data_IF_059053035258
#
_entry.id   IF_059053035258
#
_cell.length_a   1.000
_cell.length_b   1.000
_cell.length_c   1.000
_cell.angle_alpha   90.00
_cell.angle_beta   90.00
_cell.angle_gamma   90.00
#
_symmetry.space_group_name_H-M   'P 1'
#
loop_
_entity.id
_entity.type
_entity.pdbx_description
1 polymer ?
#
# COMPACT_ATOMS: atom_id res chain seq x y z
N UNK A 1 -59.91 -27.55 -10.45
CA UNK A 1 -58.35 -28.24 -9.68
C UNK A 1 -57.14 -28.12 -10.17
N UNK A 2 -56.29 -27.41 -9.23
CA UNK A 2 -55.02 -26.39 -9.33
C UNK A 2 -54.27 -26.74 -9.40
N UNK A 3 -53.01 -27.27 -9.98
CA UNK A 3 -52.01 -28.22 -9.69
C UNK A 3 -50.78 -27.41 -8.98
N UNK A 4 -50.21 -27.46 -8.11
CA UNK A 4 -49.65 -26.85 -7.07
C UNK A 4 -47.63 -27.22 -8.04
N UNK A 5 -47.62 -26.28 -8.86
CA UNK A 5 -46.25 -26.49 -9.57
C UNK A 5 -45.12 -26.73 -8.27
N UNK A 6 -44.46 -27.65 -7.53
CA UNK A 6 -43.72 -27.57 -6.58
C UNK A 6 -42.54 -27.42 -7.40
N UNK A 7 -41.97 -26.21 -7.05
CA UNK A 7 -40.34 -25.73 -7.44
C UNK A 7 -39.43 -26.73 -6.65
N UNK A 8 -38.89 -28.11 -7.64
CA UNK A 8 -37.48 -28.60 -7.04
C UNK A 8 -36.82 -27.51 -6.51
N UNK A 9 -36.14 -27.70 -5.24
CA UNK A 9 -34.50 -27.00 -4.80
C UNK A 9 -33.43 -27.53 -5.43
N UNK A 10 -32.99 -26.76 -6.32
CA UNK A 10 -31.19 -26.97 -7.21
C UNK A 10 -30.55 -27.34 -6.18
N UNK A 11 -29.81 -28.42 -5.91
CA UNK A 11 -28.63 -28.88 -5.52
C UNK A 11 -27.82 -27.66 -5.56
N UNK A 12 -27.58 -27.01 -4.65
CA UNK A 12 -26.20 -25.75 -4.44
C UNK A 12 -25.31 -26.68 -4.06
N UNK A 13 -23.72 -26.39 -4.21
CA UNK A 13 -22.48 -26.47 -4.17
C UNK A 13 -22.43 -26.50 -2.76
N UNK A 14 -21.21 -27.41 -1.96
CA UNK A 14 -20.61 -26.69 -0.57
C UNK A 14 -20.24 -25.73 -0.03
N UNK A 15 -19.87 -25.28 -0.92
CA UNK A 15 -19.35 -23.65 -1.12
C UNK A 15 -20.86 -22.88 -0.43
N UNK A 16 -21.15 -22.89 -1.74
CA UNK A 16 -22.95 -21.89 -1.70
C UNK A 16 -23.79 -22.08 -0.26
N UNK A 17 -23.62 -23.66 0.17
CA UNK A 17 -24.28 -23.48 1.22
C UNK A 17 -23.85 -23.36 2.44
N UNK A 18 -22.48 -23.34 2.55
CA UNK A 18 -22.26 -22.70 3.50
C UNK A 18 -21.80 -20.99 3.58
N UNK A 19 -22.04 -20.12 2.84
CA UNK A 19 -22.19 -19.03 2.37
C UNK A 19 -23.29 -18.52 2.56
N UNK A 20 -24.68 -19.36 2.48
CA UNK A 20 -25.68 -18.79 3.22
C UNK A 20 -26.28 -19.33 4.38
N UNK A 21 -25.59 -20.14 4.92
CA UNK A 21 -25.82 -20.23 6.54
C UNK A 21 -24.52 -19.55 6.99
N UNK A 22 -23.34 -18.65 6.49
CA UNK A 22 -23.33 -17.29 7.04
C UNK A 22 -24.04 -16.29 6.88
N UNK A 23 -24.73 -16.05 6.12
CA UNK A 23 -25.70 -14.91 5.64
C UNK A 23 -27.06 -15.45 6.46
N UNK A 24 -27.54 -16.04 6.52
CA UNK A 24 -28.53 -16.28 7.47
C UNK A 24 -28.12 -15.76 8.99
N UNK A 25 -27.01 -16.80 9.15
CA UNK A 25 -26.69 -16.56 10.86
C UNK A 25 -26.56 -14.72 10.89
N UNK A 26 -26.08 -14.53 10.00
CA UNK A 26 -25.66 -12.98 10.17
C UNK A 26 -26.46 -11.75 9.83
N UNK A 27 -28.10 -12.07 9.34
CA UNK A 27 -29.27 -12.12 9.01
C UNK A 27 -29.74 -11.77 10.73
N UNK A 28 -29.95 -13.36 11.32
CA UNK A 28 -30.46 -13.73 12.48
C UNK A 28 -29.74 -12.80 13.86
N UNK A 29 -28.64 -12.64 13.82
CA UNK A 29 -28.08 -11.80 14.73
C UNK A 29 -27.95 -10.39 14.89
N UNK A 30 -28.10 -10.13 13.57
CA UNK A 30 -28.35 -8.23 13.47
C UNK A 30 -30.09 -8.04 13.91
N UNK A 31 -30.84 -9.22 13.34
CA UNK A 31 -32.38 -8.66 14.09
C UNK A 31 -32.41 -8.80 15.53
N UNK A 32 -31.80 -10.02 15.83
CA UNK A 32 -31.74 -9.87 17.37
C UNK A 32 -30.87 -9.00 18.02
N UNK A 33 -29.70 -7.95 17.64
CA UNK A 33 -29.57 -6.89 18.23
C UNK A 33 -30.41 -5.89 18.31
N UNK A 34 -30.73 -5.90 16.76
CA UNK A 34 -31.72 -4.57 16.59
C UNK A 34 -33.00 -4.79 17.64
N UNK A 35 -33.81 -5.83 17.73
CA UNK A 35 -34.66 -6.45 18.31
C UNK A 35 -34.73 -5.88 20.09
N UNK A 36 -33.77 -6.07 20.23
CA UNK A 36 -33.47 -6.50 21.97
C UNK A 36 -32.86 -4.52 21.98
N UNK A 37 -32.61 -4.05 21.54
CA UNK A 37 -32.07 -2.77 21.76
C UNK A 37 -33.46 -1.75 21.19
N UNK A 38 -34.21 -2.35 20.56
CA UNK A 38 -35.55 -1.95 20.72
C UNK A 38 -36.54 -1.71 22.20
N UNK A 39 -36.27 -3.03 22.55
CA UNK A 39 -37.41 -3.24 23.53
C UNK A 39 -36.85 -2.22 24.74
N UNK A 40 -35.14 -2.50 24.61
CA UNK A 40 -34.85 -1.70 25.98
C UNK A 40 -34.85 -0.42 25.94
N UNK A 41 -35.11 0.46 24.55
CA UNK A 41 -35.22 2.31 24.29
C UNK A 41 -36.80 1.82 24.61
N UNK A 42 -37.84 1.37 24.25
CA UNK A 42 -39.40 1.47 24.40
C UNK A 42 -39.85 1.06 26.31
N UNK A 43 -38.70 0.25 27.28
CA UNK A 43 -39.45 -0.18 28.48
C UNK A 43 -38.59 1.39 29.00
N UNK A 44 -37.62 2.11 28.94
CA UNK A 44 -36.95 3.18 29.20
C UNK A 44 -37.58 4.39 29.02
N UNK A 45 -38.26 4.42 27.84
CA UNK A 45 -38.88 5.77 27.18
C UNK A 45 -38.07 7.01 27.80
N UNK A 46 -36.73 7.21 27.09
CA UNK A 46 -35.88 8.05 27.46
C UNK A 46 -36.93 9.72 26.44
N UNK A 47 -37.15 10.61 27.09
CA UNK A 47 -37.65 11.88 26.75
C UNK A 47 -36.38 12.39 25.70
N UNK A 48 -36.37 13.33 24.67
CA UNK A 48 -35.51 13.80 23.85
C UNK A 48 -34.31 14.52 24.70
N UNK A 49 -34.70 15.15 25.85
CA UNK A 49 -33.75 15.92 26.15
C UNK A 49 -33.10 15.37 27.45
N UNK A 50 -33.62 13.90 27.71
CA UNK A 50 -32.47 13.57 28.96
C UNK A 50 -31.65 11.88 27.89
N UNK A 51 -32.29 11.83 26.52
CA UNK A 51 -31.34 11.04 26.01
C UNK A 51 -29.42 10.96 25.78
N UNK A 52 -29.04 11.96 25.86
CA UNK A 52 -28.11 12.12 25.78
C UNK A 52 -27.23 11.63 26.74
N UNK A 53 -27.93 12.04 28.35
CA UNK A 53 -27.29 11.10 29.66
C UNK A 53 -27.76 10.11 29.74
N UNK A 54 -28.41 9.77 28.80
CA UNK A 54 -28.71 7.67 28.72
C UNK A 54 -27.29 7.28 27.70
N UNK A 55 -26.63 7.72 26.96
CA UNK A 55 -26.17 6.93 26.36
C UNK A 55 -24.99 6.11 27.34
N UNK A 56 -24.18 6.37 28.18
CA UNK A 56 -23.29 5.39 29.23
C UNK A 56 -24.30 4.35 29.48
N UNK A 57 -25.85 4.49 29.62
CA UNK A 57 -26.32 3.28 30.38
C UNK A 57 -26.50 2.41 28.97
N UNK A 58 -27.01 2.93 27.85
CA UNK A 58 -27.12 2.19 26.85
C UNK A 58 -26.11 1.59 26.25
N UNK A 59 -24.60 1.82 26.31
CA UNK A 59 -23.29 1.04 25.98
C UNK A 59 -23.27 0.42 27.52
N UNK A 60 -23.65 -0.01 28.34
CA UNK A 60 -23.45 -0.54 29.34
C UNK A 60 -24.46 -2.02 29.05
N UNK A 61 -25.68 -1.53 28.78
CA UNK A 61 -26.35 -2.41 28.28
C UNK A 61 -25.90 -3.06 27.50
N UNK A 62 -25.77 -2.95 25.99
CA UNK A 62 -25.07 -3.35 25.23
C UNK A 62 -24.04 -3.63 25.75
N UNK A 63 -23.08 -3.71 26.06
CA UNK A 63 -21.74 -4.59 26.91
C UNK A 63 -22.10 -5.72 27.48
N UNK A 64 -22.99 -5.61 28.07
CA UNK A 64 -23.53 -6.88 29.18
C UNK A 64 -24.38 -7.77 28.27
N UNK A 65 -25.42 -7.06 27.11
CA UNK A 65 -26.28 -8.25 26.44
C UNK A 65 -25.30 -9.12 25.73
N UNK A 66 -24.28 -8.10 25.16
CA UNK A 66 -23.79 -8.98 23.56
C UNK A 66 -22.93 -10.01 23.87
N UNK A 67 -23.33 -11.43 23.27
CA UNK A 67 -22.66 -12.38 23.41
C UNK A 67 -21.43 -12.64 22.41
N UNK A 68 -21.64 -11.61 21.35
CA UNK A 68 -20.39 -11.85 20.69
C UNK A 68 -19.73 -10.47 20.44
N UNK A 69 -18.66 -10.53 19.61
CA UNK A 69 -18.09 -8.59 19.14
C UNK A 69 -19.39 -8.41 18.20
N UNK A 70 -19.57 -9.30 17.03
CA UNK A 70 -20.61 -8.86 15.93
C UNK A 70 -22.02 -8.64 16.41
N UNK A 71 -22.51 -9.21 17.60
CA UNK A 71 -23.59 -8.78 18.06
C UNK A 71 -23.80 -7.33 18.51
N UNK A 72 -22.43 -7.01 19.09
CA UNK A 72 -22.21 -5.50 20.02
C UNK A 72 -21.51 -5.16 18.42
N UNK A 73 -21.24 -5.39 17.57
CA UNK A 73 -21.63 -4.43 16.16
C UNK A 73 -22.90 -3.99 15.78
N UNK A 74 -23.48 -5.10 15.75
CA UNK A 74 -24.88 -4.30 15.06
C UNK A 74 -25.58 -3.87 16.02
N UNK A 75 -25.46 -3.84 17.22
CA UNK A 75 -26.26 -3.21 18.65
C UNK A 75 -25.57 -1.61 18.00
N UNK A 76 -24.56 -1.35 18.37
CA UNK A 76 -23.56 -0.01 17.93
C UNK A 76 -24.30 0.74 16.68
N UNK A 77 -24.39 -0.07 15.66
CA UNK A 77 -24.90 -0.04 14.01
C UNK A 77 -26.17 0.90 14.39
N UNK A 78 -27.04 -0.25 14.73
CA UNK A 78 -28.34 -0.03 15.48
C UNK A 78 -28.91 1.37 15.68
N UNK A 79 -27.78 1.40 17.41
CA UNK A 79 -28.30 2.47 18.28
C UNK A 79 -27.94 4.15 17.18
N UNK A 80 -26.74 3.87 16.37
CA UNK A 80 -26.52 5.02 15.75
C UNK A 80 -27.53 5.35 15.00
N UNK A 81 -28.04 4.20 13.84
CA UNK A 81 -28.71 4.61 12.95
C UNK A 81 -30.42 5.05 13.73
N UNK A 82 -30.63 4.80 14.83
CA UNK A 82 -31.50 5.10 15.54
C UNK A 82 -31.69 6.76 16.01
N UNK A 83 -30.78 7.22 16.55
CA UNK A 83 -30.14 8.88 16.65
C UNK A 83 -29.99 9.59 15.59
N UNK A 84 -29.69 9.10 13.95
CA UNK A 84 -29.42 9.43 13.05
C UNK A 84 -30.71 10.06 12.46
N UNK A 85 -31.90 8.79 12.50
CA UNK A 85 -33.58 8.99 12.70
C UNK A 85 -34.06 9.85 13.09
N UNK A 86 -33.48 10.16 14.58
CA UNK A 86 -34.65 10.81 15.15
C UNK A 86 -34.27 12.39 15.37
N UNK A 87 -32.89 12.20 14.64
CA UNK A 87 -32.42 13.76 14.52
C UNK A 87 -32.64 13.90 13.07
N UNK A 88 -33.05 13.69 12.41
CA UNK A 88 -33.82 13.78 11.28
C UNK A 88 -35.20 14.46 11.43
N UNK A 89 -36.06 13.25 12.19
CA UNK A 89 -37.26 13.28 12.00
C UNK A 89 -37.65 14.78 13.38
N UNK A 90 -37.03 14.94 13.86
CA UNK A 90 -37.10 15.79 14.94
C UNK A 90 -36.64 17.00 14.97
N UNK A 91 -35.71 17.33 13.94
CA UNK A 91 -34.73 18.47 13.62
C UNK A 91 -34.10 18.67 15.24
N UNK A 92 -32.89 17.78 15.89
CA UNK A 92 -32.55 17.78 16.66
C UNK A 92 -30.95 17.59 16.14
N UNK A 93 -30.06 17.71 17.17
CA UNK A 93 -28.27 17.96 16.80
C UNK A 93 -27.85 16.92 17.90
N UNK A 94 -28.38 15.77 18.48
CA UNK A 94 -27.38 14.71 19.07
C UNK A 94 -26.05 14.21 18.62
N UNK A 95 -25.36 13.75 19.25
CA UNK A 95 -24.25 13.53 18.91
C UNK A 95 -24.33 11.85 18.59
N UNK A 96 -23.65 11.53 17.19
CA UNK A 96 -23.85 10.09 16.96
C UNK A 96 -23.21 9.30 17.64
N UNK A 97 -23.78 8.11 17.81
CA UNK A 97 -23.37 6.98 19.06
C UNK A 97 -21.68 6.54 18.17
N UNK A 98 -21.12 6.07 19.22
CA UNK A 98 -19.75 5.38 18.55
C UNK A 98 -20.26 4.32 18.12
N UNK A 99 -19.48 3.77 16.59
CA UNK A 99 -19.29 2.43 16.36
C UNK A 99 -18.30 1.44 16.85
N UNK A 100 -18.40 0.23 16.83
CA UNK A 100 -16.93 0.03 16.91
C UNK A 100 -16.22 -0.28 15.77
N UNK A 101 -14.82 -0.72 16.27
CA UNK A 101 -13.97 -0.74 15.46
C UNK A 101 -13.40 -2.29 15.36
N UNK A 102 -13.52 -2.57 14.38
CA UNK A 102 -12.53 -4.35 13.74
C UNK A 102 -11.21 -4.34 13.46
N UNK A 103 -10.41 -4.51 14.10
CA UNK A 103 -9.26 -4.49 13.44
C UNK A 103 -8.90 -5.81 12.81
N UNK A 104 -9.00 -5.44 11.38
CA UNK A 104 -9.26 -6.29 10.19
C UNK A 104 -7.58 -6.50 10.29
N UNK A 105 -6.95 -8.14 10.54
CA UNK A 105 -5.58 -8.28 10.63
C UNK A 105 -5.17 -7.85 8.85
N UNK A 106 -4.30 -7.42 8.49
CA UNK A 106 -3.47 -8.13 6.94
C UNK A 106 -3.57 -9.43 6.89
N UNK A 107 -4.37 -9.87 5.20
CA UNK A 107 -3.80 -10.83 4.93
C UNK A 107 -2.60 -11.40 5.16
N UNK A 108 -1.89 -13.02 5.65
CA UNK A 108 -0.82 -13.24 5.50
C UNK A 108 -0.04 -12.95 3.69
N UNK A 109 1.23 -12.59 3.48
CA UNK A 109 1.21 -12.44 1.98
C UNK A 109 2.00 -14.00 1.49
N UNK A 110 2.57 -14.57 2.72
CA UNK A 110 3.01 -16.13 2.54
C UNK A 110 1.74 -16.70 2.98
N UNK A 111 1.09 -17.19 1.84
CA UNK A 111 0.11 -18.34 1.94
C UNK A 111 0.32 -19.69 1.39
N UNK A 112 -0.22 -20.64 1.40
CA UNK A 112 0.22 -21.99 0.36
C UNK A 112 -0.26 -21.40 -0.99
N UNK A 113 -1.22 -21.26 -1.11
CA UNK A 113 -1.52 -20.08 -2.64
C UNK A 113 -0.45 -19.53 -3.21
N UNK A 114 0.33 -18.55 -2.42
CA UNK A 114 1.45 -18.40 -2.65
C UNK A 114 2.69 -18.80 -3.12
N UNK A 115 2.30 -19.70 -2.19
CA UNK A 115 4.21 -20.89 -2.09
C UNK A 115 4.24 -21.67 -3.77
N UNK A 116 2.23 -22.35 -4.18
CA UNK A 116 2.30 -23.13 -5.34
C UNK A 116 2.38 -22.29 -6.33
N UNK A 117 1.96 -20.91 -6.19
CA UNK A 117 1.77 -19.85 -7.59
C UNK A 117 3.60 -19.74 -7.55
N UNK A 118 4.60 -19.32 -6.90
CA UNK A 118 5.09 -19.30 -6.84
C UNK A 118 6.19 -20.27 -7.78
N UNK A 119 6.08 -21.85 -7.69
CA UNK A 119 6.60 -23.10 -8.41
C UNK A 119 6.16 -22.26 -10.00
N UNK A 120 4.97 -22.04 -10.27
CA UNK A 120 5.02 -21.53 -11.45
C UNK A 120 6.11 -20.57 -12.27
N UNK A 121 5.75 -19.41 -11.27
CA UNK A 121 6.62 -17.82 -11.37
C UNK A 121 8.01 -19.06 -11.83
N UNK A 122 8.89 -19.88 -10.47
CA UNK A 122 10.27 -20.38 -11.23
C UNK A 122 9.98 -21.32 -12.79
N UNK A 123 9.14 -21.88 -12.90
CA UNK A 123 9.19 -22.50 -14.38
C UNK A 123 9.02 -21.59 -15.64
N UNK A 124 8.38 -20.52 -14.93
CA UNK A 124 8.87 -19.43 -15.89
C UNK A 124 9.80 -18.57 -16.38
N UNK A 125 10.76 -18.21 -14.93
CA UNK A 125 12.39 -18.22 -14.82
C UNK A 125 12.93 -19.23 -15.59
N UNK A 126 12.66 -20.33 -15.33
CA UNK A 126 13.75 -21.27 -16.02
C UNK A 126 13.69 -21.39 -17.83
N UNK A 127 12.35 -21.02 -18.05
CA UNK A 127 12.31 -21.19 -19.64
C UNK A 127 12.92 -20.11 -19.97
N UNK A 128 12.48 -18.55 -19.52
CA UNK A 128 13.06 -17.62 -19.97
C UNK A 128 14.47 -17.64 -19.89
N UNK A 129 15.51 -17.95 -18.78
CA UNK A 129 17.09 -18.54 -18.58
C UNK A 129 17.44 -19.00 -20.08
N UNK A 130 16.83 -20.13 -20.18
CA UNK A 130 16.80 -21.29 -20.86
C UNK A 130 17.16 -20.84 -22.40
N UNK A 131 15.73 -20.01 -22.49
CA UNK A 131 15.98 -19.13 -24.56
C UNK A 131 16.82 -18.11 -24.25
N UNK A 132 17.11 -17.75 -23.03
CA UNK A 132 18.10 -16.37 -23.20
C UNK A 132 19.68 -16.93 -23.39
N UNK A 133 20.03 -18.41 -23.02
CA UNK A 133 21.57 -18.80 -22.93
C UNK A 133 21.35 -19.79 -24.07
N UNK A 134 20.65 -19.95 -24.81
CA UNK A 134 20.67 -20.45 -25.99
C UNK A 134 21.03 -19.48 -27.30
N UNK A 135 21.22 -18.46 -26.98
CA UNK A 135 20.96 -17.15 -27.82
C UNK A 135 22.49 -16.81 -27.69
N UNK A 136 23.10 -17.31 -29.02
CA UNK A 136 24.91 -16.86 -29.32
C UNK A 136 25.34 -15.19 -28.53
N UNK A 137 24.75 -14.15 -28.62
CA UNK A 137 25.13 -13.72 -28.56
C UNK A 137 23.57 -12.41 -28.46
N UNK A 138 23.69 -11.02 -27.89
CA UNK A 138 22.20 -10.48 -28.04
C UNK A 138 21.73 -9.90 -29.31
N UNK A 139 22.76 -9.90 -30.59
CA UNK A 139 22.34 -9.76 -32.05
C UNK A 139 21.57 -10.48 -32.29
N UNK A 140 20.77 -12.01 -31.61
CA UNK A 140 20.16 -12.93 -31.60
C UNK A 140 18.65 -12.23 -31.42
N UNK A 141 18.62 -11.41 -30.55
CA UNK A 141 17.07 -10.77 -30.43
C UNK A 141 17.07 -9.33 -31.15
N UNK A 142 15.59 -9.88 -32.01
CA UNK A 142 14.88 -8.83 -32.29
C UNK A 142 14.52 -7.46 -31.44
N UNK A 143 14.41 -6.58 -31.72
CA UNK A 143 14.26 -4.83 -31.22
C UNK A 143 13.15 -5.42 -30.42
N UNK A 144 11.85 -5.70 -30.73
CA UNK A 144 11.01 -6.31 -30.13
C UNK A 144 10.86 -7.18 -28.66
N UNK A 145 11.93 -8.41 -29.23
CA UNK A 145 12.28 -9.05 -28.29
C UNK A 145 12.98 -8.28 -27.09
N UNK A 146 13.62 -7.17 -27.26
CA UNK A 146 14.61 -6.50 -26.45
C UNK A 146 13.41 -5.92 -25.50
N UNK A 147 12.13 -5.34 -26.32
CA UNK A 147 11.65 -4.34 -24.98
C UNK A 147 10.74 -4.85 -24.28
N UNK A 148 10.06 -6.19 -24.83
CA UNK A 148 9.68 -7.42 -24.54
C UNK A 148 10.27 -7.92 -23.49
N UNK A 149 11.85 -8.51 -23.04
CA UNK A 149 12.36 -8.63 -22.08
C UNK A 149 12.33 -7.62 -21.07
N UNK A 150 12.54 -6.12 -21.10
CA UNK A 150 12.63 -5.04 -20.18
C UNK A 150 11.40 -5.28 -19.34
N UNK A 151 10.20 -5.38 -20.30
CA UNK A 151 8.83 -5.44 -19.71
C UNK A 151 8.97 -6.48 -18.55
N UNK A 152 9.03 -7.75 -19.43
CA UNK A 152 8.77 -8.53 -18.45
C UNK A 152 9.94 -9.18 -17.26
N UNK A 153 10.94 -8.38 -17.74
CA UNK A 153 11.99 -8.22 -16.40
C UNK A 153 11.80 -7.23 -15.51
N UNK A 154 11.25 -6.23 -15.63
CA UNK A 154 10.33 -5.17 -14.59
C UNK A 154 9.47 -5.62 -13.99
N UNK A 155 8.73 -6.72 -14.33
CA UNK A 155 7.85 -7.14 -13.57
C UNK A 155 8.14 -8.43 -12.73
N UNK A 156 8.99 -9.50 -13.16
CA UNK A 156 9.54 -10.36 -12.24
C UNK A 156 10.61 -10.02 -11.34
N UNK A 157 11.52 -8.94 -11.60
CA UNK A 157 12.39 -8.38 -10.78
C UNK A 157 12.36 -6.93 -10.06
N UNK A 158 11.72 -6.63 -11.10
CA UNK A 158 11.76 -5.05 -10.88
C UNK A 158 10.41 -4.12 -10.20
N UNK A 159 9.58 -5.26 -9.91
CA UNK A 159 8.39 -4.89 -9.30
C UNK A 159 7.66 -3.34 -9.73
N UNK A 160 7.56 -4.00 -11.09
CA UNK A 160 6.65 -2.98 -12.41
C UNK A 160 5.33 -3.99 -12.30
N UNK A 161 4.49 -4.08 -11.95
CA UNK A 161 3.32 -5.27 -11.78
C UNK A 161 2.16 -4.74 -13.06
N UNK A 162 1.72 -3.32 -13.03
CA UNK A 162 0.23 -2.93 -13.39
C UNK A 162 0.82 -2.34 -14.71
N UNK A 163 -0.38 -2.80 -15.49
CA UNK A 163 -0.10 -2.61 -16.77
C UNK A 163 -0.23 -1.18 -17.10
N UNK A 164 -0.98 0.02 -16.37
CA UNK A 164 -0.59 1.29 -16.23
C UNK A 164 1.10 1.74 -16.08
N UNK A 165 1.94 1.59 -15.19
CA UNK A 165 2.83 1.35 -14.59
C UNK A 165 4.00 0.75 -15.88
N UNK A 166 4.09 -0.26 -16.25
CA UNK A 166 4.70 -1.15 -17.77
C UNK A 166 3.83 0.23 -19.08
N UNK A 167 3.21 0.72 -18.92
CA UNK A 167 2.93 1.52 -20.48
C UNK A 167 3.84 2.71 -20.02
N UNK A 168 3.61 3.53 -18.67
CA UNK A 168 4.65 4.56 -18.22
C UNK A 168 6.09 4.40 -18.88
N UNK A 169 6.30 2.59 -18.60
CA UNK A 169 7.96 2.51 -18.73
C UNK A 169 7.83 3.18 -20.48
N UNK A 170 7.36 1.99 -21.58
CA UNK A 170 7.08 2.16 -22.79
C UNK A 170 6.72 3.55 -23.23
N UNK A 171 6.34 4.58 -22.63
CA UNK A 171 6.35 5.37 -22.62
C UNK A 171 7.69 6.62 -22.49
N UNK A 172 8.18 5.99 -21.50
CA UNK A 172 9.62 6.26 -21.22
C UNK A 172 10.66 5.79 -22.17
N UNK A 173 10.47 4.50 -22.84
CA UNK A 173 11.45 3.87 -23.81
C UNK A 173 11.41 5.05 -25.22
N UNK A 174 10.11 4.90 -25.27
CA UNK A 174 10.13 5.91 -26.72
C UNK A 174 10.42 7.18 -27.00
N UNK A 175 10.31 8.05 -25.51
CA UNK A 175 11.17 9.68 -25.34
C UNK A 175 12.16 9.55 -23.93
N UNK A 176 13.20 8.79 -24.15
CA UNK A 176 13.82 8.68 -22.73
C UNK A 176 13.33 10.16 -22.03
N UNK A 177 12.87 9.96 -21.09
CA UNK A 177 13.09 11.34 -20.29
C UNK A 177 14.20 11.27 -19.09
N UNK A 178 14.49 12.19 -18.30
CA UNK A 178 15.54 12.31 -17.43
C UNK A 178 15.75 10.64 -16.12
N UNK A 179 16.73 10.46 -16.87
CA UNK A 179 17.41 9.14 -15.76
C UNK A 179 18.65 10.07 -14.85
N UNK A 180 17.95 9.67 -13.33
CA UNK A 180 18.66 10.45 -12.38
C UNK A 180 19.75 9.36 -12.05
N UNK A 181 21.16 9.59 -11.75
CA UNK A 181 22.29 8.58 -11.18
C UNK A 181 22.26 9.25 -9.79
N UNK A 182 21.99 8.79 -8.86
CA UNK A 182 21.99 9.17 -7.71
C UNK A 182 22.49 7.51 -6.65
N UNK A 183 24.11 7.95 -6.30
CA UNK A 183 25.32 7.47 -6.06
C UNK A 183 25.26 5.77 -6.61
N UNK A 184 25.06 4.61 -7.03
CA UNK A 184 24.98 3.40 -7.94
C UNK A 184 23.43 3.42 -8.07
N UNK A 185 22.68 3.95 -8.10
CA UNK A 185 21.38 3.63 -9.22
C UNK A 185 21.11 4.42 -10.27
N UNK A 186 20.13 4.19 -11.07
CA UNK A 186 19.75 4.40 -12.11
C UNK A 186 18.29 4.46 -11.75
N UNK A 187 17.70 5.64 -11.62
CA UNK A 187 16.04 6.03 -11.70
C UNK A 187 15.56 6.57 -12.92
N UNK A 188 14.29 5.73 -12.89
CA UNK A 188 13.12 6.04 -13.97
C UNK A 188 12.62 6.78 -13.40
N UNK A 189 11.87 7.81 -13.97
CA UNK A 189 10.63 8.72 -13.24
C UNK A 189 9.59 8.40 -14.27
N UNK A 190 8.32 7.54 -13.47
CA UNK A 190 7.62 7.15 -14.26
C UNK A 190 6.16 7.75 -13.66
N UNK A 191 5.52 8.28 -14.79
CA UNK A 191 3.77 8.50 -14.68
C UNK A 191 2.72 7.85 -14.74
N UNK A 192 2.25 6.87 -14.09
CA UNK A 192 1.37 5.96 -14.55
C UNK A 192 -0.10 6.68 -14.45
N UNK A 193 -0.89 6.31 -15.14
CA UNK A 193 -2.22 6.68 -14.87
C UNK A 193 -3.14 6.11 -13.78
N UNK A 194 -3.82 6.87 -13.16
CA UNK A 194 -4.47 6.08 -11.24
C UNK A 194 -5.76 6.42 -11.51
N UNK A 195 -6.50 5.67 -10.97
CA UNK A 195 -8.02 6.16 -11.45
C UNK A 195 -8.81 6.60 -10.57
N UNK A 196 -7.93 6.71 -9.23
CA UNK A 196 -8.77 7.58 -7.84
C UNK A 196 -7.49 8.15 -6.89
N UNK A 197 -6.38 7.32 -7.01
CA UNK A 197 -4.93 7.99 -6.17
C UNK A 197 -3.36 8.45 -7.02
N UNK A 198 -3.68 9.48 -6.59
CA UNK A 198 -2.29 10.41 -7.39
C UNK A 198 -1.77 11.60 -6.78
N UNK A 199 -0.57 12.18 -7.34
CA UNK A 199 -0.08 13.57 -7.00
C UNK A 199 -0.10 14.40 -8.17
N UNK A 200 -0.28 14.22 -9.29
CA UNK A 200 -0.17 14.27 -10.19
C UNK A 200 -1.46 14.72 -11.07
N UNK A 201 -1.56 15.38 -11.01
CA UNK A 201 -3.12 16.08 -11.55
C UNK A 201 -3.30 16.64 -12.60
N UNK A 202 -3.18 16.04 -14.12
CA UNK A 202 -3.35 16.90 -15.29
C UNK A 202 -4.47 17.64 -15.79
N UNK A 203 -5.75 16.99 -15.38
CA UNK A 203 -6.83 17.77 -15.15
C UNK A 203 -7.99 16.82 -14.23
N UNK A 204 -9.42 17.39 -14.29
CA UNK A 204 -10.35 17.44 -13.33
C UNK A 204 -10.12 15.33 -13.60
N UNK A 205 -9.92 14.89 -13.97
CA UNK A 205 -10.47 13.41 -14.77
C UNK A 205 -9.39 12.63 -15.26
N UNK A 206 -8.01 13.20 -15.11
CA UNK A 206 -7.24 12.49 -15.37
C UNK A 206 -6.17 12.55 -14.00
N UNK A 207 -5.84 11.78 -13.28
CA UNK A 207 -5.03 11.98 -12.48
C UNK A 207 -3.98 10.78 -12.77
N UNK A 208 -2.25 10.64 -12.18
CA UNK A 208 -1.24 9.93 -12.75
C UNK A 208 -1.21 10.17 -10.86
N UNK A 209 -0.03 9.38 -11.33
CA UNK A 209 1.04 8.84 -9.91
C UNK A 209 2.37 8.96 -10.35
N UNK A 210 2.94 10.03 -9.47
CA UNK A 210 4.23 9.25 -9.39
C UNK A 210 5.35 8.48 -9.27
N UNK A 211 5.60 7.80 -9.97
CA UNK A 211 6.39 5.89 -9.58
C UNK A 211 8.09 6.50 -9.96
N UNK A 212 8.97 6.08 -8.93
CA UNK A 212 10.63 6.23 -9.10
C UNK A 212 10.67 4.63 -8.74
N UNK A 213 11.07 4.59 -10.50
CA UNK A 213 11.67 3.31 -10.49
C UNK A 213 13.38 2.93 -10.71
N UNK A 214 13.62 1.91 -9.98
CA UNK A 214 15.16 1.15 -10.25
C UNK A 214 15.10 -0.05 -10.25
N UNK A 215 15.61 -0.16 -12.00
CA UNK A 215 16.07 -1.05 -12.69
C UNK A 215 16.46 -2.10 -11.86
N UNK A 216 16.07 -3.46 -12.13
CA UNK A 216 16.92 -4.48 -11.67
C UNK A 216 18.07 -4.87 -12.30
N UNK A 217 19.02 -6.08 -12.00
CA UNK A 217 20.15 -5.88 -12.74
C UNK A 217 20.13 -6.77 -13.90
N UNK A 218 18.92 -7.17 -14.61
CA UNK A 218 18.45 -8.10 -15.73
C UNK A 218 18.04 -7.15 -16.43
N UNK A 219 16.80 -6.36 -15.78
CA UNK A 219 15.99 -4.73 -16.76
C UNK A 219 17.22 -3.98 -16.93
N UNK A 220 18.16 -4.18 -16.18
CA UNK A 220 19.67 -2.98 -16.90
C UNK A 220 20.04 -3.66 -17.70
N UNK A 221 20.24 -5.16 -17.85
CA UNK A 221 21.07 -5.60 -18.78
C UNK A 221 19.86 -5.08 -20.54
N UNK A 222 18.73 -5.34 -20.64
CA UNK A 222 18.31 -5.67 -21.50
C UNK A 222 18.02 -3.94 -21.82
N UNK A 223 18.38 -2.64 -20.66
CA UNK A 223 18.45 -1.64 -21.43
C UNK A 223 19.66 -1.07 -21.70
N UNK A 224 20.60 -1.80 -21.76
CA UNK A 224 21.98 -1.49 -22.17
C UNK A 224 21.71 -1.74 -23.74
N UNK A 225 21.47 -3.43 -24.03
CA UNK A 225 21.24 -3.69 -25.35
C UNK A 225 20.21 -2.46 -25.99
N UNK A 226 18.82 -2.09 -25.69
CA UNK A 226 18.35 -1.07 -26.06
C UNK A 226 18.72 0.10 -26.70
N UNK A 227 19.99 0.60 -25.47
CA UNK A 227 20.24 2.29 -25.81
C UNK A 227 21.24 1.68 -26.57
N UNK A 228 22.19 0.59 -26.53
CA UNK A 228 23.25 0.60 -27.68
C UNK A 228 23.21 0.55 -29.24
N UNK A 229 21.66 0.06 -29.05
CA UNK A 229 20.72 -0.71 -30.71
C UNK A 229 20.19 0.88 -31.20
N UNK A 230 20.29 1.73 -30.09
CA UNK A 230 19.09 3.32 -30.63
C UNK A 230 17.41 2.64 -30.96
N UNK A 231 17.29 1.28 -30.13
CA UNK A 231 15.77 1.18 -29.99
C UNK A 231 14.84 1.99 -29.57
N UNK A 232 13.86 2.69 -30.80
CA UNK A 232 12.88 4.17 -30.39
C UNK A 232 11.54 3.75 -31.53
N UNK A 233 11.70 2.59 -31.92
CA UNK A 233 10.32 2.50 -32.68
C UNK A 233 9.37 1.34 -31.60
N UNK A 234 8.85 1.87 -30.74
CA UNK A 234 7.73 1.54 -30.03
C UNK A 234 6.34 1.46 -30.45
N UNK A 235 6.07 -0.03 -31.14
CA UNK A 235 4.55 0.00 -32.24
C UNK A 235 3.62 -0.76 -31.20
N UNK A 236 4.15 -1.66 -30.46
CA UNK A 236 3.33 -2.12 -30.00
C UNK A 236 2.91 -2.52 -28.36
N UNK A 237 1.40 -2.86 -27.71
CA UNK A 237 1.35 -2.89 -26.57
C UNK A 237 1.77 -3.68 -25.55
N UNK A 238 2.18 -3.53 -24.22
CA UNK A 238 2.32 -4.17 -23.20
C UNK A 238 2.42 -6.00 -23.37
N UNK A 239 0.41 -6.26 -23.79
CA UNK A 239 0.20 -7.15 -23.76
C UNK A 239 1.07 -8.15 -25.22
N UNK A 240 1.03 -7.61 -26.30
CA UNK A 240 1.73 -7.71 -27.52
C UNK A 240 3.17 -7.91 -27.34
N UNK A 241 3.86 -7.35 -26.81
CA UNK A 241 5.19 -7.62 -25.98
C UNK A 241 5.28 -8.70 -25.53
N UNK A 242 4.44 -8.77 -24.58
CA UNK A 242 4.53 -10.18 -23.37
C UNK A 242 4.45 -11.08 -23.89
N UNK A 243 3.51 -11.26 -24.93
CA UNK A 243 2.78 -12.08 -25.35
C UNK A 243 3.80 -12.50 -26.85
N UNK A 244 5.00 -11.98 -27.29
CA UNK A 244 5.99 -12.69 -27.95
C UNK A 244 7.05 -13.18 -27.52
N UNK A 245 7.52 -12.54 -26.43
CA UNK A 245 8.66 -13.76 -25.23
C UNK A 245 7.28 -14.87 -24.95
N UNK A 246 6.77 -14.89 -24.49
CA UNK A 246 6.00 -15.97 -23.99
C UNK A 246 5.82 -17.25 -25.14
N UNK A 247 5.59 -17.13 -26.26
CA UNK A 247 5.78 -17.26 -27.93
C UNK A 247 6.82 -18.12 -28.05
N UNK A 248 8.28 -17.58 -27.62
CA UNK A 248 9.45 -18.08 -28.07
C UNK A 248 10.02 -18.47 -26.66
N UNK A 249 9.23 -18.62 -25.51
CA UNK A 249 10.03 -19.45 -24.22
C UNK A 249 8.87 -20.88 -24.29
N UNK A 250 7.47 -20.78 -25.66
CA UNK A 250 6.91 -22.04 -25.47
C UNK A 250 5.61 -22.14 -24.39
N UNK A 251 5.42 -20.87 -24.11
CA UNK A 251 4.77 -21.44 -22.58
C UNK A 251 3.19 -20.31 -23.27
N UNK A 252 1.82 -20.67 -22.95
CA UNK A 252 0.57 -20.14 -23.41
C UNK A 252 0.26 -18.72 -22.12
N UNK A 253 0.45 -17.86 -23.09
CA UNK A 253 0.20 -16.23 -22.49
C UNK A 253 -1.29 -15.78 -23.17
N UNK A 254 -2.53 -15.39 -21.55
CA UNK A 254 -3.31 -14.92 -21.62
C UNK A 254 -3.61 -13.98 -20.68
N UNK A 255 -4.96 -13.17 -20.63
CA UNK A 255 -5.32 -12.45 -19.60
C UNK A 255 -4.89 -13.24 -18.01
N UNK A 256 -5.24 -14.34 -17.68
CA UNK A 256 -4.60 -15.15 -16.59
C UNK A 256 -3.48 -14.87 -16.72
N UNK A 257 -2.65 -15.07 -17.46
CA UNK A 257 -1.30 -15.17 -17.38
C UNK A 257 -0.57 -14.08 -16.63
N UNK A 258 -0.94 -12.77 -17.75
CA UNK A 258 -0.81 -11.86 -17.32
C UNK A 258 -0.81 -11.53 -15.52
N UNK A 259 -2.37 -11.65 -15.23
CA UNK A 259 -3.12 -11.34 -14.04
C UNK A 259 -1.90 -12.20 -12.89
N UNK A 260 -1.97 -13.32 -13.03
CA UNK A 260 -1.01 -14.25 -12.40
C UNK A 260 0.53 -13.63 -12.13
N UNK A 261 0.95 -13.42 -13.37
CA UNK A 261 2.58 -12.36 -13.21
C UNK A 261 2.37 -11.57 -12.42
N UNK A 262 1.15 -10.49 -12.46
CA UNK A 262 0.90 -9.38 -11.54
C UNK A 262 0.88 -9.79 -10.44
N UNK A 263 0.55 -10.92 -9.71
CA UNK A 263 -0.33 -11.31 -8.68
C UNK A 263 0.68 -11.79 -7.72
N UNK A 264 1.28 -12.24 -8.41
CA UNK A 264 2.57 -13.85 -7.89
C UNK A 264 4.23 -13.29 -8.04
N UNK A 265 4.28 -12.29 -8.84
CA UNK A 265 6.09 -12.21 -9.34
C UNK A 265 6.69 -11.63 -7.76
N UNK A 266 5.93 -11.41 -7.25
CA UNK A 266 7.11 -11.29 -5.63
C UNK A 266 7.58 -12.56 -5.17
N UNK A 267 7.09 -13.63 -5.43
CA UNK A 267 7.47 -14.94 -5.13
C UNK A 267 9.22 -14.73 -5.55
N UNK A 268 9.62 -14.30 -6.23
CA UNK A 268 11.65 -14.39 -7.35
C UNK A 268 11.56 -13.46 -5.72
N UNK A 269 11.47 -12.31 -5.98
CA UNK A 269 12.23 -10.80 -5.39
C UNK A 269 12.44 -10.97 -3.47
N UNK A 270 11.05 -11.65 -2.91
CA UNK A 270 10.67 -12.01 -1.42
C UNK A 270 12.09 -13.45 -1.43
N UNK A 271 12.84 -14.15 -2.39
CA UNK A 271 13.26 -15.14 -1.90
C UNK A 271 14.48 -14.51 -1.86
N UNK A 272 15.24 -13.80 -2.47
CA UNK A 272 16.45 -13.19 -2.60
C UNK A 272 17.31 -12.97 -1.22
N UNK A 273 18.10 -13.55 -1.26
CA UNK A 273 18.97 -13.96 0.08
C UNK A 273 19.65 -12.32 0.27
N UNK A 274 19.17 -11.67 1.36
CA UNK A 274 20.25 -10.38 2.03
C UNK A 274 19.11 -9.35 0.46
N UNK A 275 17.97 -9.82 0.32
CA UNK A 275 17.13 -8.89 -0.26
C UNK A 275 16.42 -7.96 1.27
N UNK A 276 16.71 -6.32 0.68
CA UNK A 276 15.91 -5.90 1.83
C UNK A 276 15.00 -5.20 1.99
N UNK A 277 13.74 -6.33 0.93
CA UNK A 277 12.50 -6.65 0.73
C UNK A 277 11.30 -6.92 1.62
N UNK A 278 10.84 -6.39 2.77
CA UNK A 278 9.90 -6.15 3.64
C UNK A 278 8.52 -6.80 3.00
N UNK A 279 7.85 -7.81 3.39
CA UNK A 279 6.30 -7.71 3.41
C UNK A 279 5.50 -6.60 2.21
N UNK A 280 5.22 -4.90 3.40
CA UNK A 280 4.84 -4.29 3.09
C UNK A 280 5.44 -3.33 1.87
N UNK A 281 6.70 -3.29 1.17
CA UNK A 281 7.52 -3.00 0.54
C UNK A 281 7.28 -4.02 -1.14
N UNK A 282 6.40 -5.43 -0.50
CA UNK A 282 6.59 -5.86 -1.69
C UNK A 282 4.94 -5.67 -1.96
N UNK A 283 3.99 -5.47 -1.33
CA UNK A 283 2.72 -5.10 -1.41
C UNK A 283 2.74 -3.56 -2.28
N UNK A 284 3.69 -2.55 -1.92
CA UNK A 284 4.04 -1.30 -2.48
C UNK A 284 4.35 -1.72 -4.12
N UNK A 285 5.30 -2.40 -4.19
CA UNK A 285 6.22 -2.79 -5.35
C UNK A 285 5.10 -3.49 -6.41
N UNK A 286 3.91 -4.16 -5.97
CA UNK A 286 3.24 -4.85 -6.65
C UNK A 286 1.79 -4.25 -7.32
N UNK A 287 2.22 -2.64 -6.03
CA UNK A 287 1.04 -1.36 -6.02
C UNK A 287 -0.10 -2.14 -5.85
N UNK A 288 -0.68 -3.11 -4.86
CA UNK A 288 -1.39 -3.79 -4.23
C UNK A 288 -1.72 -2.18 -2.84
N UNK A 289 -1.04 -1.84 -2.10
CA UNK A 289 -0.68 -0.55 -2.16
C UNK A 289 -0.38 0.58 -3.08
N UNK A 290 -1.44 1.54 -2.82
CA UNK A 290 -1.28 2.25 -3.73
C UNK A 290 -0.36 3.42 -3.03
N UNK A 291 0.61 4.31 -3.40
CA UNK A 291 1.82 4.56 -2.94
C UNK A 291 2.34 5.66 -4.77
N UNK A 292 2.85 7.15 -3.82
CA UNK A 292 3.36 8.01 -4.75
C UNK A 292 4.87 8.13 -4.55
N UNK A 293 5.49 8.16 -5.48
CA UNK A 293 7.69 8.38 -5.41
C UNK A 293 7.56 9.94 -5.05
N UNK A 294 8.22 10.21 -4.86
CA UNK A 294 8.52 12.15 -4.76
C UNK A 294 9.22 12.57 -6.07
N UNK A 295 9.07 13.25 -6.42
CA UNK A 295 9.11 13.98 -7.50
C UNK A 295 10.52 14.26 -7.74
N UNK A 296 11.19 14.41 -9.09
CA UNK A 296 12.63 14.27 -9.31
C UNK A 296 13.01 15.44 -8.35
N UNK A 297 12.61 16.54 -8.14
CA UNK A 297 13.15 17.79 -6.83
C UNK A 297 13.32 17.53 -5.42
N UNK A 298 11.54 16.61 -4.94
CA UNK A 298 11.99 16.35 -4.12
C UNK A 298 12.57 14.72 -3.39
N UNK A 299 13.06 14.08 -4.36
CA UNK A 299 13.66 12.82 -4.31
C UNK A 299 15.57 13.39 -4.04
N UNK A 300 15.48 14.39 -4.96
CA UNK A 300 17.02 15.08 -5.33
C UNK A 300 17.10 15.89 -3.82
N UNK A 301 16.21 16.44 -2.65
CA UNK A 301 16.06 16.92 -1.51
C UNK A 301 16.70 15.86 -0.90
N UNK A 302 16.03 15.18 -0.85
CA UNK A 302 15.73 13.47 0.04
C UNK A 302 17.20 12.88 -0.21
N UNK A 303 17.45 12.80 -1.43
CA UNK A 303 18.86 11.85 -1.27
C UNK A 303 20.34 12.76 -0.88
N UNK A 304 20.11 14.22 -1.34
CA UNK A 304 21.33 14.85 -1.02
C UNK A 304 20.30 16.58 -0.57
N UNK A 305 19.80 16.40 0.69
CA UNK A 305 19.68 17.49 1.61
C UNK A 305 20.17 18.65 1.67
N UNK A 306 20.08 19.88 1.11
CA UNK A 306 20.54 20.94 1.06
C UNK A 306 20.10 21.89 2.28
N UNK A 307 20.56 21.58 2.92
CA UNK A 307 20.44 22.08 4.36
C UNK A 307 20.50 24.09 4.34
N UNK A 308 19.54 24.83 4.09
CA UNK A 308 19.68 25.92 3.91
C UNK A 308 19.74 26.25 5.68
N UNK A 309 21.09 25.98 5.98
CA UNK A 309 21.49 26.59 7.77
C UNK A 309 21.66 28.48 7.20
N UNK A 310 20.53 28.83 7.31
CA UNK A 310 20.99 30.79 7.74
C UNK A 310 21.00 30.44 8.90
N UNK A 311 22.46 29.78 9.52
CA UNK A 311 22.79 30.18 10.93
C UNK A 311 24.51 30.20 10.21
N UNK A 312 25.12 31.40 10.64
CA UNK A 312 26.25 31.58 10.00
C UNK A 312 26.36 31.87 8.77
N UNK A 313 26.84 33.08 8.62
CA UNK A 313 28.06 33.53 6.96
C UNK A 313 29.31 33.34 7.34
N UNK A 314 29.65 32.17 7.70
CA UNK A 314 30.97 31.42 7.93
C UNK A 314 31.19 29.84 6.84
N UNK A 315 32.36 30.56 5.99
CA UNK A 315 32.80 29.28 5.99
C UNK A 315 32.16 28.13 4.50
N UNK A 316 32.00 28.68 3.40
CA UNK A 316 31.95 27.78 2.22
C UNK A 316 33.42 27.71 1.66
N UNK A 317 33.74 26.64 2.95
CA UNK A 317 35.46 25.57 2.17
C UNK A 317 34.75 24.57 1.58
N UNK A 318 35.45 24.60 0.22
CA UNK A 318 35.35 23.78 -0.41
C UNK A 318 35.36 21.79 0.40
N UNK A 319 33.77 21.31 0.62
CA UNK A 319 34.16 20.02 1.07
C UNK A 319 34.31 19.31 0.11
N UNK A 320 35.09 19.04 -1.25
CA UNK A 320 35.44 18.14 -2.01
C UNK A 320 34.32 16.82 -1.80
N UNK A 321 32.91 16.59 -2.28
CA UNK A 321 32.22 15.47 -2.81
C UNK A 321 32.78 14.34 -2.49
N UNK A 322 33.38 13.94 -1.42
CA UNK A 322 33.75 12.42 -1.40
C UNK A 322 32.02 11.84 -0.62
N UNK A 323 31.51 11.02 -1.79
CA UNK A 323 30.73 10.31 -1.54
C UNK A 323 30.51 9.95 0.08
N UNK A 324 29.61 10.21 0.90
CA UNK A 324 29.56 9.62 2.62
C UNK A 324 29.22 8.23 2.25
N UNK A 325 29.99 7.64 2.69
CA UNK A 325 29.72 6.00 2.76
C UNK A 325 28.56 5.37 3.73
N UNK A 326 27.82 4.96 3.57
CA UNK A 326 25.93 4.44 3.44
C UNK A 326 26.96 3.62 5.06
N UNK A 327 26.01 4.57 5.95
CA UNK A 327 26.77 3.30 7.41
C UNK A 327 26.27 2.63 7.65
N UNK A 328 27.20 1.12 7.95
CA UNK A 328 27.01 0.16 7.92
C UNK A 328 25.62 -0.64 8.57
N UNK A 329 24.57 -0.81 7.90
CA UNK A 329 22.58 -1.07 8.61
C UNK A 329 23.02 -2.29 9.20
N UNK A 330 23.59 -3.20 9.09
CA UNK A 330 23.97 -4.56 10.08
C UNK A 330 24.69 -4.45 11.00
N UNK A 331 25.25 -3.34 12.20
CA UNK A 331 25.16 -3.88 13.11
C UNK A 331 24.58 -4.01 14.34
N UNK A 332 24.64 -4.80 15.35
CA UNK A 332 24.76 -5.66 16.81
C UNK A 332 23.47 -4.04 17.03
N UNK A 333 24.48 -2.63 17.57
CA UNK A 333 24.30 -1.88 18.04
C UNK A 333 22.82 -1.14 16.66
N UNK A 334 22.64 -1.55 15.56
CA UNK A 334 21.74 -1.22 15.03
C UNK A 334 20.56 -1.69 15.30
N UNK A 335 20.58 -2.92 15.67
CA UNK A 335 19.49 -4.09 15.93
C UNK A 335 18.68 -3.02 17.42
N UNK A 336 19.82 -3.30 17.95
CA UNK A 336 19.32 -2.28 19.28
C UNK A 336 18.93 -1.37 18.96
N UNK A 337 19.01 -0.51 18.62
CA UNK A 337 18.06 0.80 18.10
C UNK A 337 17.17 0.90 17.51
N UNK A 338 17.11 0.19 16.37
CA UNK A 338 15.61 -0.31 15.67
C UNK A 338 14.68 -0.85 16.74
N UNK A 339 14.84 -1.51 17.74
CA UNK A 339 14.50 -2.55 19.11
C UNK A 339 13.79 -1.09 20.31
N UNK A 340 14.50 -0.52 20.41
CA UNK A 340 14.87 0.81 21.49
C UNK A 340 13.34 1.85 20.53
N UNK A 341 13.72 2.11 19.83
CA UNK A 341 13.05 3.03 19.21
C UNK A 341 11.33 2.39 18.56
N UNK A 342 11.11 1.20 18.22
CA UNK A 342 10.51 0.59 18.38
C UNK A 342 9.46 0.63 19.23
N UNK A 343 10.09 -0.25 20.34
CA UNK A 343 9.32 0.07 21.89
C UNK A 343 8.55 1.28 22.08
N UNK A 344 9.93 2.00 22.53
CA UNK A 344 9.12 3.81 22.88
C UNK A 344 7.86 3.97 21.63
N UNK A 345 8.19 4.51 20.67
CA UNK A 345 7.04 4.93 20.03
C UNK A 345 5.77 4.17 20.04
N UNK A 346 5.94 2.37 20.19
CA UNK A 346 4.56 2.04 20.81
C UNK A 346 4.30 2.28 22.22
N UNK A 347 5.01 2.43 23.08
CA UNK A 347 4.68 2.77 24.71
C UNK A 347 3.65 4.44 24.33
N UNK A 348 4.34 4.98 23.89
CA UNK A 348 3.84 6.59 23.28
C UNK A 348 2.42 6.57 22.58
N UNK A 349 2.27 5.63 21.86
CA UNK A 349 1.09 5.61 20.71
C UNK A 349 -0.04 4.95 21.75
N UNK A 350 0.44 3.54 22.59
CA UNK A 350 -0.71 2.88 23.49
C UNK A 350 -1.35 4.08 24.89
N UNK A 351 -0.21 5.02 25.62
CA UNK A 351 -0.20 5.88 26.38
C UNK A 351 -1.06 7.10 26.13
N UNK A 352 -1.17 7.46 25.12
CA UNK A 352 -1.98 8.41 24.80
C UNK A 352 -3.31 8.70 24.19
N UNK A 353 -3.97 8.89 24.66
CA UNK A 353 -5.67 9.00 24.72
C UNK A 353 -5.99 10.30 23.90
N UNK A 354 -5.31 11.26 23.72
CA UNK A 354 -5.95 12.42 23.32
C UNK A 354 -4.91 13.34 22.11
N UNK A 355 -5.02 14.54 21.73
CA UNK A 355 -4.61 15.67 20.31
C UNK A 355 -2.73 16.02 20.41
N UNK A 356 -2.59 15.23 21.70
CA UNK A 356 -1.04 15.04 22.12
C UNK A 356 0.36 14.27 21.75
N UNK A 357 -0.15 12.83 21.21
CA UNK A 357 0.18 11.94 20.29
C UNK A 357 1.48 12.25 19.27
N UNK A 358 0.67 12.99 18.70
CA UNK A 358 1.87 13.49 17.62
C UNK A 358 3.27 14.52 18.30
N UNK A 359 2.65 15.06 18.47
CA UNK A 359 4.29 15.96 19.86
C UNK A 359 4.83 15.24 20.37
N UNK A 360 4.12 14.65 21.11
CA UNK A 360 5.03 13.38 22.07
C UNK A 360 5.79 12.48 21.48
N UNK A 361 5.62 12.13 20.08
CA UNK A 361 6.43 11.33 19.08
C UNK A 361 7.48 11.84 18.36
N UNK A 362 7.50 13.65 18.01
CA UNK A 362 8.45 14.52 17.72
C UNK A 362 8.90 14.69 18.18
N UNK A 363 9.11 14.95 19.62
CA UNK A 363 10.11 15.26 20.83
C UNK A 363 10.45 14.04 21.11
N UNK A 364 10.20 12.63 21.05
CA UNK A 364 11.01 11.62 21.59
C UNK A 364 11.96 11.53 20.20
N UNK A 365 11.56 11.50 18.83
CA UNK A 365 12.50 11.10 17.75
C UNK A 365 13.77 12.68 17.75
N UNK A 366 13.36 13.31 18.11
CA UNK A 366 14.24 15.44 18.04
C UNK A 366 14.97 14.30 19.00
N UNK A 367 14.91 13.82 20.08
CA UNK A 367 15.61 13.90 21.44
C UNK A 367 16.86 12.39 21.36
N UNK A 368 16.12 11.50 20.48
CA UNK A 368 16.75 10.50 20.41
C UNK A 368 17.45 9.85 19.07
N UNK A 369 17.81 11.38 18.34
CA UNK A 369 18.13 10.92 16.93
C UNK A 369 19.48 11.00 16.52
N UNK A 370 20.29 10.32 17.03
CA UNK A 370 21.64 9.58 17.22
C UNK A 370 21.69 8.49 16.99
N UNK A 371 20.42 7.80 17.96
CA UNK A 371 19.90 6.63 18.14
C UNK A 371 19.69 5.95 16.64
N UNK A 372 18.57 6.90 15.72
CA UNK A 372 18.14 6.78 14.37
C UNK A 372 19.44 6.24 13.23
N UNK A 373 19.00 5.42 12.10
CA UNK A 373 19.75 5.51 11.33
C UNK A 373 19.45 7.14 10.41
N UNK A 374 20.72 6.98 9.20
CA UNK A 374 20.64 8.30 8.21
C UNK A 374 19.14 8.40 7.74
N UNK A 375 18.71 7.75 6.73
CA UNK A 375 17.55 7.31 6.61
C UNK A 375 16.57 7.48 7.46
N UNK A 376 16.36 6.90 8.29
CA UNK A 376 15.45 6.86 9.66
C UNK A 376 15.06 8.56 9.53
N UNK A 377 16.27 9.18 10.18
CA UNK A 377 16.43 10.73 10.59
C UNK A 377 15.88 11.46 9.53
N UNK A 378 15.90 11.04 8.24
CA UNK A 378 15.40 11.56 6.80
C UNK A 378 13.96 11.70 7.04
N UNK A 379 13.12 10.40 7.36
CA UNK A 379 11.60 10.32 6.94
C UNK A 379 11.45 11.07 8.00
N UNK A 380 12.03 11.11 9.64
CA UNK A 380 11.18 11.71 10.78
C UNK A 380 10.90 13.35 10.61
N UNK A 381 12.38 13.72 10.33
CA UNK A 381 12.30 15.21 9.54
C UNK A 381 11.67 15.64 8.29
N UNK A 382 11.45 14.89 7.58
CA UNK A 382 10.42 15.33 7.32
C UNK A 382 8.92 14.84 7.42
N UNK A 383 8.29 14.28 8.25
CA UNK A 383 7.11 13.56 8.55
C UNK A 383 7.00 14.87 9.58
N UNK A 384 8.24 15.02 10.90
CA UNK A 384 8.12 16.32 11.54
C UNK A 384 8.10 18.12 10.50
N UNK A 385 8.46 17.97 9.49
CA UNK A 385 7.92 19.03 8.37
C UNK A 385 6.11 19.32 7.97
N UNK A 386 6.02 17.88 7.61
CA UNK A 386 4.42 17.69 7.63
C UNK A 386 3.44 18.32 8.60
N UNK A 387 3.84 17.98 9.37
CA UNK A 387 3.23 18.28 10.85
C UNK A 387 3.36 19.11 11.79
N UNK A 388 4.06 20.03 11.39
CA UNK A 388 4.64 21.30 12.02
C UNK A 388 3.10 21.97 12.57
N UNK A 389 2.45 22.15 13.27
CA UNK A 389 1.13 23.09 13.45
C UNK A 389 2.11 24.55 13.24
N UNK A 390 1.23 25.31 12.36
CA UNK A 390 1.24 26.87 12.33
C UNK A 390 1.69 27.57 13.49
N UNK A 391 2.78 28.19 14.10
CA UNK A 391 3.34 28.57 15.18
C UNK A 391 1.80 29.36 16.39
N UNK A 392 1.06 29.57 15.36
CA UNK A 392 -0.22 30.29 16.05
C UNK A 392 -1.06 29.74 17.12
N UNK A 393 -0.72 28.07 17.26
CA UNK A 393 -1.59 26.59 17.83
C UNK A 393 -1.02 27.01 19.44
N UNK A 394 0.31 27.21 19.41
CA UNK A 394 1.19 28.09 20.64
C UNK A 394 1.15 28.68 21.62
N UNK A 395 -0.07 29.98 21.40
CA UNK A 395 -0.53 30.84 22.06
C UNK A 395 -1.72 30.96 22.75
N UNK A 396 -2.45 29.79 22.52
CA UNK A 396 -3.34 30.17 23.34
C UNK A 396 -3.63 28.86 24.42
N UNK A 397 -3.06 29.47 25.38
CA UNK A 397 -3.40 28.72 26.90
C UNK A 397 -3.26 30.46 27.87
N UNK A 398 -4.39 30.03 28.79
CA UNK A 398 -5.26 31.30 29.34
C UNK A 398 -4.28 31.68 30.53
N UNK A 399 -4.42 33.27 30.99
CA UNK A 399 -3.99 33.60 32.50
C UNK A 399 -4.68 32.96 33.36
#
# INVERSE_FOLDING_TARGET
>A
MSSFNKKIPKKRYAEDRRQLQRNELEKNLRADAEQELRQYFDEQKFSNEDLIQAYPAIYEFIKRKAPNLAWKKYAHEFFRTYIEDLNKSNNLDLPLPYLTFEMKRDEPIFTLDWIQAGHEIDIILEKLWDYWILAQDSSAFSDDEIIGNILLCSMLYGGLNQIASLNALLEHLKNPEKIQKIFDFNIIFLEPLSPSYGDLFVDEKTIRKSRNFIPDQLTRLWLIHFNTRQIRDISLDVNAYLHLIFQKIKHPYTNKTFKFLRDYANFNWLQLQNADVDPALSQCLLENTLTCGLSEHEFENFAFPKFKTQLSAEIERNVSSTAKVLPDLNTSEAVENVIFIHKNLLKIMRTSTDQGTAKLIIDFCLRHQEQFNEFSKRIILWLISLYRPSSEQLTSSPT
#
